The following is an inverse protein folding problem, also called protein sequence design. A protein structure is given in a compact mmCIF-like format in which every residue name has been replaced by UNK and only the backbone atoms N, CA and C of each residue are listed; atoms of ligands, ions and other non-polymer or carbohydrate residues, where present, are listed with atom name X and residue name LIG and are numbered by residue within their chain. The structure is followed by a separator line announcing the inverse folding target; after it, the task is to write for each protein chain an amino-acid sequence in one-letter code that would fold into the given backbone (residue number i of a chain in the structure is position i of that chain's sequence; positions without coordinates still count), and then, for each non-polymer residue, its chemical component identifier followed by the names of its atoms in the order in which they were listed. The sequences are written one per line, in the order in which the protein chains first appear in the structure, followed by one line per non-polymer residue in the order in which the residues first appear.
data_IF_324148002709
#
_entry.id   IF_324148002709
#
_cell.length_a   1.000
_cell.length_b   1.000
_cell.length_c   1.000
_cell.angle_alpha   90.00
_cell.angle_beta   90.00
_cell.angle_gamma   90.00
#
_symmetry.space_group_name_H-M   'P 1'
#
loop_
_entity.id
_entity.type
_entity.pdbx_description
1 polymer ?
#
# COMPACT_ATOMS: atom_id res chain seq x y z
N UNK A 1 -20.90 -14.52 12.73
CA UNK A 1 -19.89 -14.93 13.00
C UNK A 1 -19.05 -16.42 13.07
N UNK A 2 -19.60 -17.22 13.46
CA UNK A 2 -19.13 -18.52 13.39
C UNK A 2 -19.81 -19.12 12.24
N UNK A 3 -20.70 -18.64 11.72
CA UNK A 3 -21.51 -18.88 10.45
C UNK A 3 -20.59 -18.77 9.21
N UNK A 4 -19.68 -17.57 9.19
CA UNK A 4 -19.28 -17.59 8.06
C UNK A 4 -17.40 -17.96 8.21
N UNK A 5 -16.87 -18.46 9.40
CA UNK A 5 -15.93 -18.99 9.44
C UNK A 5 -16.07 -20.21 9.29
N UNK A 6 -17.66 -21.36 9.40
CA UNK A 6 -17.72 -22.84 9.19
C UNK A 6 -18.07 -22.68 7.84
N UNK A 7 -18.52 -22.01 7.15
CA UNK A 7 -18.31 -21.46 5.38
C UNK A 7 -16.99 -21.11 4.91
N UNK A 8 -15.92 -20.30 5.12
CA UNK A 8 -15.08 -20.89 4.96
C UNK A 8 -14.11 -21.69 4.87
N UNK A 9 -14.04 -22.53 6.18
CA UNK A 9 -13.53 -23.48 6.28
C UNK A 9 -13.81 -24.74 5.88
N UNK A 10 -15.53 -24.72 5.45
CA UNK A 10 -15.67 -25.77 4.13
C UNK A 10 -15.46 -25.77 2.76
N UNK A 11 -15.57 -24.64 2.59
CA UNK A 11 -15.18 -24.11 0.96
C UNK A 11 -13.77 -24.53 0.93
N UNK A 12 -12.78 -24.29 1.70
CA UNK A 12 -11.71 -24.76 1.88
C UNK A 12 -10.63 -25.89 2.15
N UNK A 13 -11.46 -26.77 2.67
CA UNK A 13 -11.80 -28.38 3.03
C UNK A 13 -12.22 -28.95 2.22
N UNK A 14 -13.78 -28.58 1.55
CA UNK A 14 -13.68 -29.33 0.11
C UNK A 14 -12.95 -28.92 -1.05
N UNK A 15 -12.08 -27.57 -0.93
CA UNK A 15 -11.09 -27.77 -2.37
C UNK A 15 -9.66 -28.72 -2.20
N UNK A 16 -9.35 -28.39 -0.76
CA UNK A 16 -8.31 -29.63 -0.88
C UNK A 16 -8.61 -30.76 -0.96
N UNK A 17 -9.57 -31.46 -0.25
CA UNK A 17 -10.25 -32.79 -0.55
C UNK A 17 -10.37 -33.62 -1.51
N UNK A 18 -10.97 -32.56 -2.71
CA UNK A 18 -11.18 -32.51 -3.98
C UNK A 18 -10.35 -32.48 -5.10
N UNK A 19 -8.94 -31.76 -4.55
CA UNK A 19 -7.64 -31.59 -5.93
C UNK A 19 -8.47 -30.86 -6.93
N UNK A 20 -9.67 -30.06 -6.80
CA UNK A 20 -10.37 -29.60 -7.95
C UNK A 20 -9.24 -28.25 -8.19
N UNK A 21 -8.66 -28.19 -9.52
CA UNK A 21 -8.03 -26.96 -10.30
C UNK A 21 -8.56 -25.31 -10.41
N UNK A 22 -10.03 -25.36 -10.22
CA UNK A 22 -10.95 -24.29 -10.09
C UNK A 22 -12.10 -23.88 -9.74
N UNK A 23 -12.41 -23.33 -8.72
CA UNK A 23 -13.57 -22.82 -8.16
C UNK A 23 -14.50 -22.68 -9.01
N UNK A 24 -16.07 -23.15 -8.99
CA UNK A 24 -16.74 -22.60 -9.77
C UNK A 24 -17.55 -21.47 -9.15
N UNK A 25 -18.60 -20.65 -9.84
CA UNK A 25 -19.29 -19.35 -9.61
C UNK A 25 -19.86 -19.14 -8.93
N UNK A 26 -20.51 -20.01 -7.83
CA UNK A 26 -21.75 -20.43 -6.55
C UNK A 26 -20.20 -20.63 -5.54
N UNK A 27 -19.19 -21.08 -5.71
CA UNK A 27 -18.43 -20.98 -4.94
C UNK A 27 -17.32 -19.88 -4.78
N UNK A 28 -17.32 -19.10 -5.29
CA UNK A 28 -16.46 -17.82 -5.52
C UNK A 28 -17.17 -16.78 -5.06
N UNK A 29 -18.56 -16.84 -5.30
CA UNK A 29 -19.21 -16.07 -4.78
C UNK A 29 -19.53 -16.36 -3.02
N UNK A 30 -19.99 -17.53 -2.64
CA UNK A 30 -19.93 -17.92 -1.12
C UNK A 30 -18.90 -17.37 -0.67
N UNK A 31 -17.42 -17.16 -1.14
CA UNK A 31 -16.04 -17.10 -0.67
C UNK A 31 -16.13 -15.74 -0.55
N UNK A 32 -16.78 -14.85 -1.44
CA UNK A 32 -16.50 -13.44 -1.54
C UNK A 32 -17.48 -12.80 -0.58
N UNK A 33 -18.99 -13.55 -0.15
CA UNK A 33 -19.92 -12.83 0.79
C UNK A 33 -19.30 -13.37 2.54
N UNK A 34 -18.89 -14.36 2.16
CA UNK A 34 -18.73 -15.18 3.92
C UNK A 34 -17.06 -14.26 4.12
N UNK A 35 -16.24 -14.07 3.48
CA UNK A 35 -15.24 -13.07 3.81
C UNK A 35 -15.37 -11.77 4.16
N UNK A 36 -16.06 -11.26 3.17
CA UNK A 36 -16.99 -9.59 3.02
C UNK A 36 -17.73 -9.77 4.67
N UNK A 37 -18.19 -10.66 4.87
CA UNK A 37 -19.45 -10.69 6.50
C UNK A 37 -18.29 -10.77 7.30
N UNK A 38 -17.16 -11.60 7.50
CA UNK A 38 -16.46 -11.76 8.50
C UNK A 38 -15.32 -10.06 8.80
N UNK A 39 -14.81 -9.34 8.01
CA UNK A 39 -14.34 -8.86 7.99
C UNK A 39 -15.38 -7.54 8.62
N UNK A 40 -16.60 -7.05 8.05
CA UNK A 40 -17.61 -6.68 8.08
C UNK A 40 -18.22 -6.72 9.91
N UNK A 41 -17.71 -7.49 10.56
CA UNK A 41 -17.80 -7.71 11.65
C UNK A 41 -16.87 -7.76 12.54
N UNK A 42 -15.74 -8.31 12.45
CA UNK A 42 -14.37 -8.03 13.50
C UNK A 42 -13.19 -7.70 12.76
N UNK A 43 -13.64 -6.65 11.26
CA UNK A 43 -12.22 -5.78 10.91
C UNK A 43 -11.38 -6.85 9.76
N UNK A 44 -10.09 -6.45 9.52
CA UNK A 44 -9.28 -7.18 9.20
C UNK A 44 -8.08 -7.43 9.94
N UNK A 45 -8.57 -9.00 11.00
CA UNK A 45 -7.81 -9.24 11.76
C UNK A 45 -6.87 -10.31 10.99
N UNK A 46 -5.88 -11.12 11.91
CA UNK A 46 -5.21 -12.16 11.72
C UNK A 46 -6.05 -13.50 10.84
N UNK A 47 -7.18 -13.55 11.63
CA UNK A 47 -7.84 -15.20 10.64
C UNK A 47 -8.73 -14.43 9.81
N UNK A 48 -8.94 -13.35 9.06
CA UNK A 48 -9.57 -12.79 7.88
C UNK A 48 -8.27 -12.63 7.23
N UNK A 49 -6.57 -12.54 7.48
CA UNK A 49 -5.29 -12.50 6.40
C UNK A 49 -5.64 -14.32 6.30
N UNK A 50 -5.65 -14.62 7.00
CA UNK A 50 -4.91 -16.53 6.85
C UNK A 50 -6.00 -16.70 5.58
N UNK A 51 -7.63 -16.34 6.24
CA UNK A 51 -8.77 -17.13 4.75
C UNK A 51 -8.44 -16.45 3.29
N UNK A 52 -8.07 -14.98 3.76
CA UNK A 52 -7.71 -14.52 2.48
C UNK A 52 -6.11 -14.68 1.63
N UNK A 53 -5.66 -15.21 2.47
CA UNK A 53 -4.40 -16.03 1.73
C UNK A 53 -4.45 -17.86 1.45
N UNK A 54 -5.03 -18.49 2.16
CA UNK A 54 -5.54 -19.94 1.73
C UNK A 54 -6.65 -20.02 0.87
N UNK A 55 -7.40 -18.81 0.65
CA UNK A 55 -8.60 -18.77 -0.27
C UNK A 55 -8.35 -17.92 -1.32
N UNK A 56 -7.24 -17.53 -1.60
CA UNK A 56 -6.89 -16.72 -2.96
C UNK A 56 -6.87 -17.44 -4.34
N UNK A 57 -7.13 -18.76 -4.21
CA UNK A 57 -7.21 -19.32 -5.73
C UNK A 57 -9.29 -19.25 -6.00
N UNK A 58 -9.78 -18.91 -4.67
CA UNK A 58 -11.32 -18.69 -5.08
C UNK A 58 -11.32 -17.55 -5.91
N UNK A 59 -11.31 -16.19 -5.16
CA UNK A 59 -11.31 -14.78 -5.84
C UNK A 59 -9.92 -14.08 -5.84
N UNK A 60 -9.01 -14.52 -5.47
CA UNK A 60 -7.77 -13.44 -5.76
C UNK A 60 -7.69 -12.63 -4.93
N UNK A 61 -7.38 -11.40 -4.93
CA UNK A 61 -7.46 -10.01 -4.03
C UNK A 61 -8.73 -9.32 -4.20
N UNK A 62 -9.76 -9.76 -4.76
CA UNK A 62 -10.95 -9.02 -4.84
C UNK A 62 -11.78 -8.93 -3.84
N UNK A 63 -12.01 -9.86 -3.22
CA UNK A 63 -12.80 -9.86 -1.63
C UNK A 63 -12.03 -8.52 -0.70
N UNK A 64 -10.72 -8.75 -1.01
CA UNK A 64 -9.98 -7.63 0.02
C UNK A 64 -9.94 -6.13 -0.62
N UNK A 65 -9.87 -6.01 -2.22
CA UNK A 65 -10.42 -4.62 -2.68
C UNK A 65 -11.66 -4.37 -2.34
N UNK A 66 -12.71 -5.07 -2.77
CA UNK A 66 -13.75 -4.81 -2.12
C UNK A 66 -13.95 -3.92 -0.59
N UNK A 67 -13.48 -4.72 0.08
CA UNK A 67 -13.40 -4.04 1.60
C UNK A 67 -12.34 -3.23 1.24
N UNK A 68 -11.55 -2.91 1.05
CA UNK A 68 -10.50 -1.45 1.02
C UNK A 68 -11.45 -0.48 0.76
N UNK A 69 -12.20 -0.78 -0.62
CA UNK A 69 -13.39 0.56 -0.64
C UNK A 69 -14.25 0.99 -0.10
N UNK A 70 -14.74 -0.44 1.00
CA UNK A 70 -15.54 0.27 2.15
C UNK A 70 -14.78 0.55 3.17
N UNK A 71 -13.61 0.88 3.44
CA UNK A 71 -12.97 1.14 4.60
C UNK A 71 -12.80 3.40 4.72
N UNK A 72 -12.85 3.56 5.92
CA UNK A 72 -12.68 5.14 6.34
C UNK A 72 -11.00 5.50 5.74
N UNK A 73 -10.26 4.72 6.28
CA UNK A 73 -9.00 4.73 5.73
C UNK A 73 -8.14 3.79 4.82
N UNK A 74 -8.12 3.50 3.69
CA UNK A 74 -7.74 2.67 3.12
C UNK A 74 -6.24 2.71 2.87
N UNK A 75 -5.28 3.69 3.70
CA UNK A 75 -4.00 3.14 3.69
C UNK A 75 -3.90 2.77 5.16
N UNK A 76 -4.29 2.85 5.75
CA UNK A 76 -4.63 2.13 7.67
C UNK A 76 -4.82 0.87 7.06
N UNK A 77 -5.55 0.37 6.07
CA UNK A 77 -5.83 -0.99 5.75
C UNK A 77 -4.34 -2.29 5.13
N UNK A 78 -4.32 -0.89 4.22
CA UNK A 78 -3.09 -1.46 3.56
C UNK A 78 -1.64 -1.59 4.39
N UNK A 79 -1.56 -1.06 5.19
CA UNK A 79 -0.53 -1.18 6.12
C UNK A 79 -0.85 -2.28 7.00
N UNK A 80 -2.51 -2.67 7.77
CA UNK A 80 -2.35 -3.62 8.55
C UNK A 80 -2.43 -4.82 7.38
N UNK A 81 -2.40 -5.09 6.05
CA UNK A 81 -2.04 -6.02 5.14
C UNK A 81 -0.70 -6.75 5.40
N UNK A 82 0.26 -5.35 4.92
CA UNK A 82 1.38 -5.64 5.04
C UNK A 82 2.11 -6.02 5.74
N UNK A 83 1.63 -5.46 7.44
CA UNK A 83 2.00 -5.90 8.65
C UNK A 83 1.44 -7.15 9.04
N UNK A 84 0.72 -8.07 8.20
CA UNK A 84 0.18 -9.61 8.47
C UNK A 84 1.13 -10.53 8.80
N UNK A 85 0.21 -11.29 9.17
CA UNK A 85 1.26 -12.33 9.31
C UNK A 85 1.50 -13.32 8.37
N UNK A 86 0.46 -13.84 7.59
CA UNK A 86 0.39 -13.78 5.93
C UNK A 86 1.81 -13.49 5.41
N UNK A 87 1.70 -11.92 5.40
CA UNK A 87 2.29 -11.37 3.79
C UNK A 87 3.45 -11.46 4.48
N UNK A 88 4.10 -12.07 3.01
CA UNK A 88 5.22 -12.76 2.95
C UNK A 88 6.36 -13.75 3.40
N UNK A 89 5.31 -14.83 4.21
CA UNK A 89 5.22 -15.98 5.19
C UNK A 89 5.58 -16.64 3.58
N UNK A 90 4.15 -16.92 2.53
CA UNK A 90 4.10 -17.24 1.05
C UNK A 90 4.87 -16.33 0.04
N UNK A 91 6.10 -16.32 -0.65
CA UNK A 91 5.96 -15.43 -1.63
C UNK A 91 5.43 -15.34 -2.65
N UNK A 92 4.46 -16.54 -2.74
CA UNK A 92 4.09 -16.81 -4.23
C UNK A 92 2.84 -16.47 -4.15
N UNK A 93 2.08 -16.71 -2.78
CA UNK A 93 0.93 -16.23 -2.85
C UNK A 93 0.53 -14.43 -2.35
N UNK A 94 1.70 -14.14 -2.03
CA UNK A 94 1.89 -12.56 -1.43
C UNK A 94 2.11 -11.89 -2.69
N UNK A 95 2.88 -12.41 -3.66
CA UNK A 95 3.20 -11.99 -5.08
C UNK A 95 2.40 -11.97 -5.92
N UNK A 96 1.05 -12.73 -6.11
CA UNK A 96 -0.37 -13.03 -6.61
C UNK A 96 -1.02 -12.15 -6.06
N UNK A 97 -1.28 -11.65 -4.42
CA UNK A 97 -1.81 -10.94 -4.25
C UNK A 97 -2.18 -9.85 -4.50
N UNK A 98 -0.69 -9.26 -4.23
CA UNK A 98 0.08 -7.86 -4.33
C UNK A 98 -0.24 -7.11 -5.96
N UNK A 99 -0.27 -8.40 -6.81
CA UNK A 99 -0.30 -8.88 -8.67
C UNK A 99 -1.94 -8.15 -9.15
N UNK A 100 -2.97 -8.75 -8.49
CA UNK A 100 -3.81 -9.11 -8.80
C UNK A 100 -4.47 -7.52 -7.46
N UNK A 101 -4.13 -7.00 -7.23
CA UNK A 101 -4.68 -5.50 -6.67
C UNK A 101 -4.07 -4.54 -6.85
N UNK A 102 -3.28 -4.95 -7.48
CA UNK A 102 -2.20 -3.72 -8.67
C UNK A 102 -3.74 -3.68 -9.65
N UNK A 103 -3.63 -4.42 -10.55
CA UNK A 103 -4.17 -4.28 -11.22
C UNK A 103 -6.20 -3.94 -11.16
N UNK A 104 -6.88 -4.29 -9.99
CA UNK A 104 -7.88 -4.00 -9.64
C UNK A 104 -7.97 -2.71 -9.31
N UNK A 105 -7.01 -2.01 -8.94
CA UNK A 105 -6.89 -0.56 -8.54
C UNK A 105 -6.52 0.29 -9.70
N UNK A 106 -5.77 -0.38 -10.85
CA UNK A 106 -5.30 -0.17 -12.11
C UNK A 106 -6.86 0.52 -12.82
N UNK A 107 -7.66 -0.54 -12.46
CA UNK A 107 -8.61 -0.52 -13.34
C UNK A 107 -9.88 0.45 -13.05
N UNK A 108 -9.95 0.56 -11.74
CA UNK A 108 -11.23 1.50 -11.15
C UNK A 108 -10.14 2.78 -10.44
N UNK A 109 -9.74 3.21 -10.90
CA UNK A 109 -8.41 4.84 -10.59
C UNK A 109 -8.51 5.19 -9.71
N UNK A 110 -7.82 3.68 -8.79
CA UNK A 110 -7.36 4.53 -7.52
C UNK A 110 -6.80 5.62 -7.56
N UNK A 111 -6.87 6.12 -6.12
CA UNK A 111 -6.22 7.49 -5.88
C UNK A 111 -4.41 7.08 -5.25
N UNK A 112 -3.58 8.02 -5.74
CA UNK A 112 -2.36 7.84 -5.85
C UNK A 112 -2.15 8.07 -4.28
N UNK A 113 -2.46 8.33 -3.71
CA UNK A 113 -2.32 8.02 -2.01
C UNK A 113 -2.64 6.23 -1.74
N UNK A 114 -2.97 5.76 -1.98
CA UNK A 114 -3.74 4.11 -2.57
C UNK A 114 -2.32 3.06 -2.80
N UNK A 115 -2.24 3.53 -4.01
CA UNK A 115 -1.79 2.94 -5.19
C UNK A 115 0.47 3.03 -4.70
N UNK A 116 0.69 3.98 -4.19
CA UNK A 116 1.61 4.39 -3.88
C UNK A 116 2.60 2.78 -2.70
N UNK A 117 2.15 2.98 -1.81
CA UNK A 117 2.30 1.34 -0.87
C UNK A 117 2.02 0.46 -2.13
N UNK A 118 1.17 0.20 -3.17
CA UNK A 118 1.84 -1.06 -3.74
C UNK A 118 2.61 -0.73 -4.43
N UNK A 119 2.94 -0.15 -5.26
CA UNK A 119 4.08 0.34 -5.87
C UNK A 119 5.49 0.36 -5.27
N UNK A 120 5.57 0.73 -4.26
CA UNK A 120 6.52 0.70 -3.45
C UNK A 120 7.37 -0.48 -2.97
N UNK A 121 6.16 -1.60 -2.87
CA UNK A 121 6.02 -2.98 -2.18
C UNK A 121 6.31 -4.09 -3.16
N UNK A 122 5.60 -3.64 -4.54
CA UNK A 122 6.08 -4.49 -5.71
C UNK A 122 7.20 -5.62 -5.68
N UNK A 123 8.04 -4.62 -6.00
CA UNK A 123 9.56 -5.45 -6.42
C UNK A 123 9.77 -6.23 -5.33
N UNK A 124 9.96 -6.08 -3.91
CA UNK A 124 10.29 -6.68 -2.67
C UNK A 124 9.01 -7.98 -2.90
N UNK A 125 7.77 -7.90 -3.64
CA UNK A 125 6.61 -9.08 -3.02
C UNK A 125 7.37 -10.21 -4.11
N UNK A 126 8.20 -9.56 -5.61
CA UNK A 126 8.60 -10.54 -6.61
C UNK A 126 9.88 -11.35 -5.94
N UNK A 127 10.69 -10.93 -5.40
CA UNK A 127 11.63 -11.77 -5.09
C UNK A 127 11.35 -13.15 -3.84
N UNK A 128 12.48 -13.50 -3.89
CA UNK A 128 12.29 -15.00 -2.53
C UNK A 128 13.17 -14.63 -1.46
N UNK A 129 13.51 -15.41 -0.25
CA UNK A 129 14.51 -14.98 0.24
C UNK A 129 16.00 -15.18 -0.02
N UNK A 130 16.21 -15.82 -0.88
CA UNK A 130 17.60 -15.58 -1.64
C UNK A 130 17.80 -14.37 -2.36
N UNK A 131 16.94 -13.73 -2.25
CA UNK A 131 16.74 -12.43 -3.43
C UNK A 131 16.40 -12.60 -5.12
N UNK A 132 16.71 -13.70 -5.17
CA UNK A 132 16.34 -14.29 -6.59
C UNK A 132 14.67 -13.71 -7.01
N UNK A 133 14.44 -13.44 -8.00
CA UNK A 133 13.24 -13.37 -8.74
C UNK A 133 12.43 -15.04 -8.63
N UNK A 134 11.22 -14.79 -8.28
CA UNK A 134 9.86 -16.23 -8.50
C UNK A 134 9.89 -16.40 -9.16
N UNK A 135 10.39 -17.97 -10.02
CA UNK A 135 10.22 -18.67 -11.28
C UNK A 135 8.89 -18.78 -11.62
N UNK A 136 7.48 -17.90 -10.51
CA UNK A 136 6.23 -17.98 -11.22
C UNK A 136 6.26 -16.47 -11.28
N UNK A 137 6.96 -15.50 -12.02
CA UNK A 137 6.82 -14.01 -11.70
C UNK A 137 6.16 -13.68 -12.99
N UNK A 138 6.30 -14.39 -14.16
CA UNK A 138 5.82 -14.38 -15.29
C UNK A 138 4.40 -14.61 -15.39
N UNK A 139 3.75 -15.82 -15.33
CA UNK A 139 3.06 -16.74 -15.23
C UNK A 139 1.61 -15.77 -13.97
N UNK A 140 2.67 -14.92 -13.07
CA UNK A 140 1.25 -14.41 -12.34
C UNK A 140 1.25 -12.82 -12.94
N UNK A 141 2.32 -12.11 -13.48
CA UNK A 141 1.62 -11.01 -14.41
C UNK A 141 1.03 -11.14 -15.31
N UNK A 142 1.05 -12.14 -16.12
CA UNK A 142 0.00 -12.67 -17.52
C UNK A 142 -1.22 -12.64 -16.69
N UNK A 143 -1.24 -13.63 -15.55
CA UNK A 143 -2.72 -14.13 -15.38
C UNK A 143 -3.45 -12.81 -14.52
N UNK A 144 -2.54 -12.55 -13.85
CA UNK A 144 -3.24 -11.10 -12.54
C UNK A 144 -3.48 -9.91 -13.06
N UNK A 145 -2.26 -9.93 -13.95
CA UNK A 145 -2.13 -7.93 -14.40
C UNK A 145 -2.48 -7.84 -15.31
N UNK A 146 -2.24 -8.62 -16.88
CA UNK A 146 -2.17 -8.67 -18.20
C UNK A 146 -3.37 -9.11 -18.44
N UNK A 147 -3.92 -9.98 -18.12
CA UNK A 147 -5.68 -10.55 -18.19
C UNK A 147 -6.50 -9.95 -17.55
N UNK A 148 -6.26 -9.35 -16.63
CA UNK A 148 -7.14 -8.80 -15.56
C UNK A 148 -7.32 -7.00 -15.66
N UNK A 149 -6.21 -6.48 -16.77
CA UNK A 149 -6.60 -5.51 -16.82
C UNK A 149 -7.53 -4.81 -17.85
N UNK A 150 -8.24 -3.88 -17.39
CA UNK A 150 -9.51 -3.64 -18.38
C UNK A 150 -8.92 -2.73 -19.69
N UNK A 151 -9.78 -2.90 -20.90
CA UNK A 151 -8.76 -2.01 -22.29
C UNK A 151 -9.34 -0.28 -21.99
N UNK A 152 -10.18 0.07 -20.89
CA UNK A 152 -10.17 1.32 -20.88
C UNK A 152 -9.89 1.26 -19.56
N UNK A 153 -9.40 1.34 -18.79
CA UNK A 153 -8.26 1.82 -17.39
C UNK A 153 -7.51 2.76 -18.01
N UNK A 154 -7.61 4.03 -17.16
CA UNK A 154 -6.49 5.05 -17.13
C UNK A 154 -5.21 4.65 -16.34
N UNK A 155 -4.38 4.70 -16.70
CA UNK A 155 -3.07 4.57 -15.78
C UNK A 155 -2.43 6.00 -15.43
N UNK A 156 -2.47 6.39 -14.42
CA UNK A 156 -2.22 7.31 -13.70
C UNK A 156 -0.89 7.57 -13.86
N UNK A 157 -0.35 8.70 -14.28
CA UNK A 157 0.95 8.92 -14.54
C UNK A 157 1.69 8.52 -12.71
N UNK A 158 3.25 7.56 -13.61
CA UNK A 158 3.91 7.55 -12.39
C UNK A 158 5.01 8.35 -11.65
N UNK A 159 5.00 9.44 -12.37
CA UNK A 159 5.41 10.55 -11.60
C UNK A 159 4.57 11.09 -10.45
N UNK A 160 3.32 10.89 -10.92
CA UNK A 160 2.67 11.68 -9.30
C UNK A 160 2.75 10.63 -8.40
N UNK A 161 2.83 9.54 -8.62
CA UNK A 161 3.42 8.39 -7.15
C UNK A 161 4.11 9.20 -6.11
N UNK A 162 3.54 9.88 -4.71
CA UNK A 162 3.78 10.41 -3.98
C UNK A 162 5.21 9.38 -3.38
N UNK A 163 6.44 9.30 -3.64
CA UNK A 163 7.58 8.39 -3.22
C UNK A 163 8.58 8.65 -3.89
N UNK A 164 10.15 7.79 -3.02
CA UNK A 164 11.28 8.37 -3.84
C UNK A 164 11.50 7.55 -5.33
N UNK A 165 11.58 8.38 -5.61
CA UNK A 165 11.84 8.31 -7.50
C UNK A 165 12.58 6.98 -7.85
N UNK A 166 13.59 6.04 -6.89
CA UNK A 166 14.15 5.11 -7.24
C UNK A 166 13.05 3.69 -6.59
N UNK A 167 12.45 4.15 -6.29
CA UNK A 167 11.44 3.25 -6.16
C UNK A 167 10.14 3.05 -6.81
N UNK A 168 10.34 4.16 -7.60
CA UNK A 168 9.20 4.13 -8.99
C UNK A 168 10.20 3.16 -10.04
N UNK A 169 11.44 3.64 -9.64
CA UNK A 169 12.11 3.01 -10.72
C UNK A 169 12.37 1.57 -11.04
N UNK A 170 12.79 1.27 -9.75
CA UNK A 170 13.01 -0.50 -9.13
C UNK A 170 11.99 -1.28 -9.50
N UNK A 171 10.35 -0.48 -9.90
CA UNK A 171 9.00 -1.05 -9.77
C UNK A 171 9.21 -0.96 -11.67
N UNK A 172 9.27 -0.08 -12.27
CA UNK A 172 9.52 -0.08 -13.58
C UNK A 172 10.77 -1.03 -14.35
N UNK A 173 11.56 -0.89 -13.83
CA UNK A 173 12.89 -1.84 -14.45
C UNK A 173 12.28 -3.16 -14.25
N UNK A 174 11.81 -3.64 -12.89
CA UNK A 174 11.41 -5.18 -12.71
C UNK A 174 9.96 -5.51 -13.93
N UNK A 175 9.14 -4.85 -13.22
CA UNK A 175 7.86 -4.88 -14.65
C UNK A 175 8.54 -4.92 -16.33
N UNK A 176 9.13 -4.56 -16.87
CA UNK A 176 9.90 -4.53 -18.17
C UNK A 176 10.74 -5.73 -18.38
N UNK A 177 11.58 -6.27 -17.43
CA UNK A 177 12.19 -7.37 -17.50
C UNK A 177 11.11 -8.48 -17.32
N UNK A 178 9.68 -8.57 -16.62
CA UNK A 178 9.40 -9.26 -16.53
C UNK A 178 8.12 -9.68 -17.84
N UNK A 179 8.47 -8.11 -18.18
CA UNK A 179 7.78 -8.27 -19.81
C UNK A 179 8.01 -8.57 -20.88
N UNK A 180 9.81 -8.44 -21.03
CA UNK A 180 10.62 -9.05 -21.95
C UNK A 180 10.11 -10.28 -22.05
N UNK A 181 10.50 -11.43 -20.66
CA UNK A 181 10.36 -12.66 -20.79
C UNK A 181 9.15 -13.10 -20.64
N UNK A 182 8.01 -12.48 -20.66
CA UNK A 182 6.33 -12.94 -21.40
C UNK A 182 6.96 -12.82 -23.22
N UNK A 183 6.96 -11.99 -23.65
CA UNK A 183 7.43 -11.97 -24.73
C UNK A 183 8.58 -12.53 -25.76
N UNK A 184 9.18 -12.85 -24.80
CA UNK A 184 10.43 -14.01 -25.11
C UNK A 184 9.98 -15.17 -25.23
N UNK A 185 8.63 -15.10 -23.87
CA UNK A 185 8.42 -17.06 -24.45
C UNK A 185 7.53 -17.75 -25.15
N UNK A 186 6.93 -16.51 -26.39
CA UNK A 186 5.98 -16.59 -27.01
C UNK A 186 4.84 -16.04 -27.42
N UNK A 187 3.81 -16.78 -28.68
CA UNK A 187 2.44 -15.71 -28.58
C UNK A 187 1.33 -15.76 -27.43
N UNK A 188 1.46 -14.37 -27.03
CA UNK A 188 0.11 -14.13 -26.20
C UNK A 188 -0.67 -13.85 -26.86
N UNK A 189 -1.98 -13.72 -26.11
CA UNK A 189 -3.43 -13.47 -26.56
C UNK A 189 -3.26 -11.72 -26.99
N UNK A 190 -3.80 -11.66 -28.15
CA UNK A 190 -3.93 -10.24 -28.98
C UNK A 190 -4.37 -9.13 -27.59
N UNK A 191 -5.21 -9.04 -26.85
CA UNK A 191 -5.70 -8.34 -25.66
C UNK A 191 -4.30 -8.29 -24.47
N UNK A 192 -3.64 -9.29 -24.43
CA UNK A 192 -2.60 -9.45 -23.37
C UNK A 192 -1.54 -8.56 -23.71
N UNK A 193 -1.22 -9.44 -25.67
CA UNK A 193 0.06 -8.25 -26.20
C UNK A 193 -0.43 -6.45 -26.07
N UNK A 194 -1.67 -6.50 -26.33
CA UNK A 194 -1.98 -4.67 -26.32
C UNK A 194 -1.91 -3.81 -24.74
N UNK A 195 -2.33 -4.76 -23.45
CA UNK A 195 -1.64 -4.28 -22.23
C UNK A 195 -0.47 -4.66 -22.09
N UNK A 196 0.46 -5.16 -22.61
CA UNK A 196 1.73 -5.32 -22.58
C UNK A 196 2.20 -3.99 -23.35
N UNK A 197 2.08 -3.78 -24.08
CA UNK A 197 2.13 -2.05 -25.20
C UNK A 197 1.53 -0.86 -24.17
N UNK A 198 0.44 -1.27 -23.89
CA UNK A 198 -0.05 0.05 -22.48
C UNK A 198 0.90 0.35 -21.28
N UNK A 199 1.15 -0.72 -20.62
CA UNK A 199 2.50 -0.65 -19.57
C UNK A 199 3.47 -0.68 -19.90
N UNK A 200 4.25 -0.70 -21.27
CA UNK A 200 5.24 -0.20 -21.71
C UNK A 200 5.26 1.48 -21.46
N UNK A 201 4.59 1.96 -22.48
CA UNK A 201 3.84 3.47 -22.73
C UNK A 201 3.94 4.00 -21.58
N UNK A 202 3.41 3.46 -20.28
CA UNK A 202 3.07 4.20 -18.93
C UNK A 202 4.27 3.98 -18.29
N UNK A 203 5.39 3.31 -18.31
CA UNK A 203 6.84 3.83 -17.92
C UNK A 203 7.69 4.13 -18.83
N UNK A 204 7.70 4.37 -19.92
CA UNK A 204 8.64 5.06 -21.15
C UNK A 204 8.07 6.39 -20.91
N UNK A 205 6.38 6.62 -20.49
CA UNK A 205 6.22 8.52 -19.85
C UNK A 205 6.56 8.69 -18.92
N UNK A 206 6.89 8.04 -17.87
CA UNK A 206 7.61 7.84 -16.90
C UNK A 206 9.33 8.56 -16.94
N UNK A 207 9.89 7.60 -17.32
CA UNK A 207 11.43 7.67 -17.63
C UNK A 207 11.62 9.01 -18.35
N UNK A 208 10.62 9.79 -19.64
CA UNK A 208 10.97 10.85 -19.93
C UNK A 208 10.46 12.35 -19.56
N UNK A 209 9.43 11.77 -18.37
CA UNK A 209 9.60 12.70 -17.37
C UNK A 209 10.63 12.95 -16.39
N UNK A 210 11.73 11.47 -16.29
CA UNK A 210 12.41 11.79 -15.32
C UNK A 210 13.93 12.53 -16.17
N UNK A 211 13.82 12.41 -17.23
CA UNK A 211 15.09 12.74 -18.09
C UNK A 211 14.80 14.44 -18.10
N UNK A 212 13.89 15.34 -18.20
CA UNK A 212 13.45 16.54 -18.37
C UNK A 212 13.90 17.00 -16.63
N UNK A 213 13.59 16.64 -15.89
CA UNK A 213 14.36 17.17 -14.56
C UNK A 213 15.78 16.88 -14.23
N UNK A 214 16.40 15.73 -14.42
CA UNK A 214 17.72 16.04 -14.89
C UNK A 214 18.86 16.51 -15.61
N UNK A 215 18.09 17.44 -16.37
CA UNK A 215 18.88 18.44 -17.52
C UNK A 215 18.75 19.78 -16.78
N UNK A 216 17.59 19.79 -15.67
CA UNK A 216 17.19 21.39 -14.98
C UNK A 216 17.90 21.45 -13.94
N UNK A 217 18.64 20.02 -13.45
CA UNK A 217 19.47 20.04 -12.37
C UNK A 217 21.14 20.42 -12.57
N UNK A 218 21.62 20.20 -14.02
CA UNK A 218 22.99 20.18 -14.34
C UNK A 218 22.76 21.69 -14.50
N UNK A 219 22.16 22.38 -14.69
CA UNK A 219 22.17 23.83 -15.31
C UNK A 219 22.04 24.81 -14.47
N UNK A 220 21.81 24.10 -12.80
CA UNK A 220 21.68 25.28 -11.65
C UNK A 220 23.06 25.86 -10.91
N UNK A 221 23.86 25.69 -11.65
CA UNK A 221 25.41 25.87 -11.48
C UNK A 221 26.55 26.35 -12.42
N UNK A 222 25.65 27.51 -12.87
CA UNK A 222 26.69 28.46 -13.53
C UNK A 222 26.08 29.69 -14.01
N UNK A 223 26.25 31.09 -13.53
CA UNK A 223 25.76 32.20 -14.48
C UNK A 223 24.87 32.89 -13.73
N UNK A 224 24.89 33.42 -12.77
CA UNK A 224 24.10 34.48 -12.01
C UNK A 224 24.92 35.96 -12.54
N UNK A 225 25.69 36.44 -13.09
CA UNK A 225 25.77 37.87 -13.03
C UNK A 225 25.61 37.71 -14.79
N UNK A 226 24.61 39.01 -14.63
CA UNK A 226 24.77 40.32 -16.10
C UNK A 226 22.88 40.60 -16.34
N UNK A 227 22.59 41.97 -16.35
CA UNK A 227 21.11 42.55 -16.92
C UNK A 227 19.82 41.82 -16.76
N UNK A 228 19.33 42.31 -16.01
CA UNK A 228 18.16 43.43 -16.59
C UNK A 228 17.01 43.32 -17.67
N UNK A 229 16.32 43.35 -17.46
CA UNK A 229 15.47 44.17 -18.24
C UNK A 229 14.94 42.94 -19.47
N UNK A 230 13.68 42.44 -19.33
CA UNK A 230 12.58 43.16 -20.38
C UNK A 230 11.10 42.24 -19.42
N UNK A 231 9.93 43.45 -20.04
CA UNK A 231 8.88 43.37 -19.37
C UNK A 231 7.57 42.72 -20.47
N UNK A 232 7.38 41.54 -20.28
CA UNK A 232 6.30 41.28 -20.41
C UNK A 232 5.36 41.65 -22.55
N UNK A 233 5.56 40.27 -22.77
CA UNK A 233 4.56 40.04 -24.13
C UNK A 233 4.05 38.33 -24.22
N UNK A 234 3.03 38.54 -24.08
CA UNK A 234 2.19 37.06 -23.69
C UNK A 234 1.01 37.64 -24.27
N UNK A 235 0.31 37.69 -25.61
CA UNK A 235 -1.09 37.67 -26.17
C UNK A 235 -0.62 36.95 -27.40
N UNK A 236 -1.53 35.45 -27.24
CA UNK A 236 -1.90 35.16 -28.91
C UNK A 236 -3.02 35.49 -29.48
N UNK A 237 -2.86 35.41 -30.74
CA UNK A 237 -4.06 35.35 -31.72
C UNK A 237 -5.06 36.19 -31.76
N UNK A 238 -5.36 36.70 -33.04
CA UNK A 238 -6.31 36.69 -33.69
C UNK A 238 -6.30 37.53 -35.29
N UNK A 239 -5.69 37.42 -36.27
CA UNK A 239 -5.86 38.29 -37.33
C UNK A 239 -7.14 38.30 -38.27
N UNK A 240 -7.72 39.31 -38.28
CA UNK A 240 -9.13 39.63 -38.53
C UNK A 240 -8.57 40.56 -39.23
N UNK A 241 -8.13 39.90 -40.83
CA UNK A 241 -8.23 40.85 -41.73
C UNK A 241 -9.37 40.97 -42.86
N UNK A 242 -9.89 42.04 -42.09
CA UNK A 242 -11.48 42.17 -43.23
C UNK A 242 -11.25 43.35 -44.17
N UNK A 243 -11.18 42.64 -45.39
CA UNK A 243 -10.84 43.22 -46.48
C UNK A 243 -12.15 44.71 -46.44
N UNK A 244 -11.81 45.00 -46.69
CA UNK A 244 -12.55 46.66 -47.59
C UNK A 244 -11.92 47.34 -48.30
N UNK A 245 -12.29 46.90 -49.69
CA UNK A 245 -11.45 47.25 -50.89
C UNK A 245 -12.54 48.88 -51.08
N UNK A 246 -11.68 49.75 -50.59
CA UNK A 246 -12.64 50.99 -51.64
C UNK A 246 -11.47 51.95 -52.16
N UNK A 247 -11.94 51.63 -53.81
CA UNK A 247 -10.94 52.10 -55.14
C UNK A 247 -10.98 53.74 -55.14
N UNK A 248 -9.62 54.35 -54.48
CA UNK A 248 -10.00 55.42 -55.11
C UNK A 248 -9.86 56.01 -56.23
N UNK A 249 -10.80 55.97 -57.06
CA UNK A 249 -10.23 56.74 -58.76
C UNK A 249 -9.78 57.96 -58.07
N UNK A 250 -8.97 58.35 -58.75
CA UNK A 250 -8.54 59.91 -59.17
C UNK A 250 -9.01 59.89 -59.90
N UNK A 251 -10.22 60.40 -60.54
CA UNK A 251 -10.99 61.45 -61.22
C UNK A 251 -10.29 62.82 -61.14
N UNK A 252 -9.15 63.08 -62.34
CA UNK A 252 -9.25 64.20 -62.77
C UNK A 252 -10.50 64.99 -63.55
N UNK A 253 -11.10 65.65 -63.06
CA UNK A 253 -12.05 66.47 -63.16
C UNK A 253 -11.46 68.19 -63.18
N UNK A 254 -11.86 68.47 -64.60
CA UNK A 254 -11.79 70.22 -64.70
C UNK A 254 -12.27 71.27 -63.68
N UNK A 255 -11.66 72.08 -63.70
CA UNK A 255 -12.04 73.21 -63.10
C UNK A 255 -13.42 73.51 -63.65
N UNK A 256 -14.89 73.89 -61.99
CA UNK A 256 -15.86 73.72 -61.91
C UNK A 256 -16.27 75.42 -62.23
N UNK A 257 -16.88 75.21 -64.12
CA UNK A 257 -17.32 76.71 -64.48
C UNK A 257 -18.62 77.48 -63.60
N UNK A 258 -18.80 76.59 -62.51
CA UNK A 258 -19.68 76.97 -60.96
C UNK A 258 -18.87 77.12 -59.68
N UNK A 259 -18.30 77.62 -59.03
CA UNK A 259 -17.37 77.92 -57.91
C UNK A 259 -18.47 77.74 -56.80
N UNK A 260 -19.65 78.28 -56.82
CA UNK A 260 -20.41 78.69 -55.54
C UNK A 260 -21.16 76.99 -55.54
N UNK A 261 -21.68 76.20 -56.57
CA UNK A 261 -22.59 74.59 -56.40
C UNK A 261 -21.13 73.93 -55.62
N UNK A 262 -19.96 74.14 -55.89
CA UNK A 262 -18.64 73.00 -55.37
C UNK A 262 -18.70 74.07 -54.07
N UNK A 263 -18.34 74.94 -53.65
CA UNK A 263 -18.05 75.30 -52.36
C UNK A 263 -19.48 74.36 -51.47
N UNK A 264 -20.71 74.47 -51.94
CA UNK A 264 -21.90 74.26 -51.18
C UNK A 264 -22.03 72.48 -50.79
N UNK A 265 -21.30 72.22 -51.93
CA UNK A 265 -21.41 71.16 -52.02
C UNK A 265 -20.29 70.28 -51.04
N UNK A 266 -19.17 70.81 -51.62
CA UNK A 266 -18.11 70.64 -49.66
C UNK A 266 -18.82 71.11 -48.23
N UNK A 267 -19.89 72.09 -48.21
CA UNK A 267 -19.83 72.52 -47.17
C UNK A 267 -21.01 71.19 -46.26
N UNK A 268 -21.74 70.74 -47.54
CA UNK A 268 -22.72 69.61 -47.23
C UNK A 268 -21.82 68.86 -46.65
N UNK A 269 -21.16 68.33 -47.77
CA UNK A 269 -20.15 67.25 -47.15
C UNK A 269 -19.34 67.11 -45.82
N UNK A 270 -18.95 68.49 -45.84
CA UNK A 270 -18.53 68.64 -44.15
C UNK A 270 -19.41 68.42 -43.32
N UNK A 271 -20.34 69.08 -43.24
CA UNK A 271 -21.54 69.02 -42.60
C UNK A 271 -22.33 67.79 -42.01
N UNK A 272 -22.36 66.48 -42.97
CA UNK A 272 -22.66 65.53 -42.71
C UNK A 272 -21.37 64.49 -42.26
N UNK A 273 -20.25 64.87 -42.78
CA UNK A 273 -18.78 64.27 -41.61
C UNK A 273 -19.07 64.63 -40.39
N UNK A 274 -19.06 65.62 -39.88
CA UNK A 274 -19.20 66.32 -38.71
C UNK A 274 -20.09 65.66 -37.91
N UNK A 275 -21.66 65.49 -38.29
CA UNK A 275 -22.33 64.98 -37.49
C UNK A 275 -22.29 63.14 -37.82
N UNK A 276 -21.43 62.48 -38.80
CA UNK A 276 -21.25 61.16 -38.26
C UNK A 276 -19.71 61.44 -37.13
N UNK A 277 -19.18 61.81 -36.79
CA UNK A 277 -18.15 61.87 -36.22
C UNK A 277 -18.83 62.38 -34.99
N UNK A 278 -19.81 63.02 -34.84
CA UNK A 278 -20.28 63.43 -33.27
C UNK A 278 -21.27 62.23 -33.33
N UNK A 279 -21.42 61.29 -33.69
CA UNK A 279 -22.54 60.37 -33.64
C UNK A 279 -21.59 59.10 -33.02
N UNK A 280 -20.39 58.32 -34.01
CA UNK A 280 -19.69 57.72 -33.50
C UNK A 280 -18.61 58.06 -32.33
N UNK A 281 -18.43 59.58 -32.08
CA UNK A 281 -17.93 60.36 -30.09
C UNK A 281 -18.29 59.62 -29.44
N UNK A 282 -20.07 59.90 -29.61
CA UNK A 282 -21.07 59.33 -28.60
C UNK A 282 -20.97 58.01 -28.59
N UNK A 283 -21.00 57.01 -29.38
CA UNK A 283 -20.99 55.53 -29.28
C UNK A 283 -19.97 55.24 -28.70
N UNK A 284 -18.08 55.98 -29.13
CA UNK A 284 -17.07 55.62 -28.44
C UNK A 284 -17.76 55.68 -26.66
N UNK A 285 -18.34 57.31 -26.34
CA UNK A 285 -18.13 57.36 -24.76
C UNK A 285 -18.66 56.32 -24.25
N UNK A 286 -19.81 55.96 -25.00
CA UNK A 286 -20.79 55.13 -24.33
C UNK A 286 -20.10 53.82 -23.93
N UNK A 287 -19.56 53.35 -24.66
CA UNK A 287 -18.57 52.07 -25.14
C UNK A 287 -17.41 51.84 -24.17
N UNK A 288 -16.40 53.39 -23.46
CA UNK A 288 -15.49 53.45 -22.85
C UNK A 288 -16.26 53.40 -21.49
N UNK A 289 -17.54 53.79 -21.17
CA UNK A 289 -18.18 54.03 -19.86
C UNK A 289 -18.54 52.32 -19.30
N UNK A 290 -18.80 51.97 -20.51
CA UNK A 290 -19.11 50.38 -19.92
C UNK A 290 -18.06 49.30 -20.09
N UNK A 291 -16.86 49.58 -20.30
CA UNK A 291 -15.98 49.17 -20.51
C UNK A 291 -14.86 49.60 -19.20
N UNK A 292 -14.79 50.87 -18.62
CA UNK A 292 -14.57 51.64 -17.50
C UNK A 292 -15.45 50.50 -16.36
N UNK A 293 -16.61 50.47 -16.01
CA UNK A 293 -17.62 50.06 -15.11
C UNK A 293 -17.11 48.28 -15.07
N UNK A 294 -16.78 47.35 -16.26
CA UNK A 294 -16.13 46.12 -16.16
C UNK A 294 -15.13 45.79 -15.89
N UNK A 295 -13.86 47.04 -16.08
CA UNK A 295 -12.79 47.27 -15.40
C UNK A 295 -12.70 47.24 -14.06
N UNK A 296 -13.80 48.01 -13.18
CA UNK A 296 -13.28 48.16 -12.07
C UNK A 296 -14.51 46.87 -10.99
N UNK A 297 -15.49 46.35 -11.85
CA UNK A 297 -15.94 44.91 -11.48
C UNK A 297 -14.99 44.03 -11.11
N UNK A 298 -14.11 43.58 -12.61
CA UNK A 298 -13.31 42.71 -12.75
C UNK A 298 -11.60 42.94 -11.22
N UNK A 299 -11.45 44.49 -11.42
CA UNK A 299 -10.72 44.43 -10.20
C UNK A 299 -11.59 44.38 -8.68
N UNK A 300 -12.66 44.49 -8.38
CA UNK A 300 -13.53 44.09 -7.31
C UNK A 300 -12.99 42.69 -6.70
N UNK A 301 -13.65 42.33 -7.86
CA UNK A 301 -13.76 40.30 -8.23
C UNK A 301 -11.95 39.87 -8.07
N UNK A 302 -10.81 40.58 -8.34
CA UNK A 302 -9.24 40.23 -8.37
C UNK A 302 -9.35 40.56 -6.49
N UNK A 303 -9.78 41.60 -6.53
CA UNK A 303 -9.33 42.09 -4.77
C UNK A 303 -9.98 40.94 -3.83
N UNK A 304 -10.83 40.29 -4.07
CA UNK A 304 -11.91 39.24 -3.04
C UNK A 304 -11.27 38.06 -3.31
N UNK A 305 -10.20 37.58 -4.57
CA UNK A 305 -10.07 36.52 -4.86
C UNK A 305 -8.47 36.48 -3.83
N UNK A 306 -7.64 37.33 -4.17
CA UNK A 306 -6.33 37.65 -3.22
C UNK A 306 -6.46 37.52 -2.14
N UNK A 307 -7.49 38.63 -1.32
CA UNK A 307 -7.71 37.98 -0.19
C UNK A 307 -8.07 36.59 0.36
N UNK A 308 -9.08 35.98 -0.18
CA UNK A 308 -9.40 34.26 0.10
C UNK A 308 -7.87 33.58 0.12
N UNK A 309 -7.08 33.79 -1.04
CA UNK A 309 -5.74 33.11 -1.21
C UNK A 309 -4.77 33.66 -0.04
N UNK A 310 -4.95 34.90 0.54
CA UNK A 310 -4.16 34.92 1.92
C UNK A 310 -4.99 34.25 2.83
N UNK A 311 -6.16 34.14 2.75
CA UNK A 311 -6.67 33.66 4.21
C UNK A 311 -6.51 31.91 4.14
N UNK A 312 -6.33 31.33 2.94
CA UNK A 312 -6.11 30.27 2.78
C UNK A 312 -4.27 29.92 3.05
N UNK A 313 -3.69 31.40 2.61
CA UNK A 313 -2.14 30.50 2.98
C UNK A 313 -1.71 30.50 4.24
N UNK A 314 -2.32 31.58 5.35
CA UNK A 314 -2.43 31.71 6.88
C UNK A 314 -2.79 30.29 7.27
N UNK A 315 -3.97 29.46 6.59
CA UNK A 315 -4.48 28.27 6.97
C UNK A 315 -3.57 27.08 6.48
N UNK A 316 -3.08 27.29 5.86
CA UNK A 316 -1.90 25.99 5.33
C UNK A 316 -1.00 26.46 5.83
N UNK A 317 -0.51 27.73 6.41
CA UNK A 317 0.65 27.86 7.51
C UNK A 317 0.36 27.33 9.01
N UNK A 318 -0.67 27.43 9.25
CA UNK A 318 -1.15 26.87 10.59
C UNK A 318 -1.15 25.46 10.98
N UNK A 319 -1.80 24.47 9.78
CA UNK A 319 -2.07 23.30 9.47
C UNK A 319 -0.65 22.91 9.36
N UNK A 320 0.55 23.51 8.56
CA UNK A 320 1.75 23.03 8.94
C UNK A 320 2.62 23.25 9.69
N UNK A 321 2.42 24.26 10.94
CA UNK A 321 2.94 23.95 12.07
C UNK A 321 2.59 23.04 13.19
N UNK A 322 1.13 22.65 13.00
CA UNK A 322 0.30 21.47 13.66
C UNK A 322 1.23 19.91 13.46
N UNK A 323 1.78 20.09 11.89
CA UNK A 323 1.52 19.04 11.59
C UNK A 323 3.49 18.68 11.90
N UNK A 324 4.02 19.45 12.05
CA UNK A 324 5.76 19.20 12.52
C UNK A 324 5.39 19.38 13.60
N UNK A 325 4.73 19.67 14.93
CA UNK A 325 4.73 19.27 15.89
C UNK A 325 3.99 17.99 16.13
N UNK A 326 3.08 17.12 15.50
CA UNK A 326 2.67 15.66 15.76
C UNK A 326 3.73 15.09 15.06
N UNK A 327 4.12 15.22 14.03
CA UNK A 327 5.77 14.71 13.84
C UNK A 327 6.49 14.32 15.12
N UNK A 328 7.10 15.21 15.21
CA UNK A 328 7.96 15.47 16.69
C UNK A 328 7.41 14.59 17.66
N UNK A 329 6.08 14.80 18.10
CA UNK A 329 5.48 13.66 18.91
C UNK A 329 5.49 11.97 18.65
N UNK A 330 5.25 12.23 17.35
CA UNK A 330 5.12 10.62 16.92
C UNK A 330 6.71 10.12 17.13
N UNK A 331 7.35 10.69 16.79
CA UNK A 331 9.15 10.31 16.83
C UNK A 331 9.23 10.62 18.41
N UNK A 332 8.85 10.82 19.15
CA UNK A 332 9.11 10.75 20.71
C UNK A 332 8.39 9.75 21.39
N UNK A 333 7.46 9.60 21.01
CA UNK A 333 6.80 8.05 21.23
C UNK A 333 7.23 6.69 20.44
N UNK A 334 7.61 7.04 19.44
CA UNK A 334 8.72 5.78 18.51
C UNK A 334 9.74 5.35 19.42
N UNK A 335 10.67 6.51 19.89
CA UNK A 335 11.44 6.34 20.55
C UNK A 335 11.46 5.14 22.49
N UNK A 336 9.95 5.97 22.57
CA UNK A 336 9.68 5.30 23.84
C UNK A 336 9.29 3.99 24.26
N UNK A 337 9.08 3.48 22.37
CA UNK A 337 8.61 2.01 22.28
C UNK A 337 9.54 0.97 22.06
N UNK A 338 10.47 1.52 21.20
CA UNK A 338 11.83 1.06 20.75
C UNK A 338 12.36 0.75 22.83
N UNK A 339 12.73 1.71 23.52
CA UNK A 339 13.54 1.47 24.76
C UNK A 339 12.26 0.10 25.21
N UNK A 340 11.26 0.68 25.50
CA UNK A 340 10.57 -0.58 25.92
C UNK A 340 10.88 -1.97 25.94
N UNK A 341 10.62 -1.81 24.32
CA UNK A 341 11.08 -3.54 23.40
C UNK A 341 12.25 -3.69 24.22
N UNK A 342 13.13 -2.85 24.35
CA UNK A 342 14.57 -3.68 24.51
C UNK A 342 14.87 -4.23 26.22
N UNK A 343 13.80 -3.68 26.60
CA UNK A 343 13.62 -4.25 28.35
C UNK A 343 12.83 -5.01 28.36
N UNK A 344 11.84 -5.25 27.29
CA UNK A 344 10.63 -6.80 27.35
C UNK A 344 11.69 -7.81 26.97
N UNK A 345 13.07 -7.47 26.12
CA UNK A 345 13.49 -8.26 25.66
C UNK A 345 15.00 -9.05 27.24
N UNK A 346 15.31 -8.22 27.82
CA UNK A 346 16.60 -8.29 28.61
C UNK A 346 15.22 -9.41 29.80
N UNK A 347 14.40 -8.24 29.71
CA UNK A 347 13.48 -9.45 30.96
C UNK A 347 12.73 -10.80 30.09
N UNK A 348 12.66 -10.70 29.05
CA UNK A 348 12.65 -12.29 28.48
C UNK A 348 13.54 -12.81 28.72
N UNK A 349 14.83 -12.26 28.15
CA UNK A 349 15.93 -13.06 28.61
C UNK A 349 16.16 -13.93 30.39
N UNK A 350 16.10 -13.02 30.84
CA UNK A 350 15.87 -13.78 32.67
C UNK A 350 15.13 -14.88 32.81
N UNK A 351 13.49 -14.51 32.61
CA UNK A 351 13.06 -15.63 32.62
C UNK A 351 12.98 -16.65 32.08
N UNK A 352 13.69 -16.68 30.50
CA UNK A 352 14.71 -18.05 29.80
C UNK A 352 15.45 -18.83 30.96
N UNK A 353 16.25 -17.81 31.83
CA UNK A 353 17.27 -18.61 32.53
C UNK A 353 17.09 -19.18 34.06
N UNK A 354 16.00 -18.41 34.31
CA UNK A 354 15.07 -18.71 35.50
C UNK A 354 14.29 -19.97 35.08
N UNK A 355 13.95 -20.11 34.00
CA UNK A 355 12.81 -21.74 33.96
C UNK A 355 14.12 -22.59 33.63
N UNK A 356 15.35 -22.45 32.59
CA UNK A 356 16.51 -23.53 32.96
C UNK A 356 16.69 -23.76 34.23
N UNK A 357 16.62 -22.97 34.99
CA UNK A 357 17.03 -23.34 36.45
C UNK A 357 16.35 -24.13 37.39
N UNK A 358 15.10 -23.63 37.05
CA UNK A 358 14.05 -24.67 37.94
C UNK A 358 14.25 -25.90 37.22
N UNK A 359 14.12 -26.18 35.85
CA UNK A 359 13.97 -27.33 34.88
C UNK A 359 15.51 -29.05 35.79
N UNK A 360 16.70 -27.95 36.18
CA UNK A 360 18.21 -28.49 36.67
C UNK A 360 17.19 -28.83 37.87
N UNK A 361 16.94 -28.28 38.79
CA UNK A 361 16.18 -27.91 40.38
C UNK A 361 15.40 -29.11 40.51
N UNK A 362 14.56 -29.36 39.30
CA UNK A 362 13.46 -30.42 39.58
C UNK A 362 14.19 -31.52 38.72
N UNK A 363 14.99 -32.00 37.97
CA UNK A 363 15.55 -32.89 37.39
C UNK A 363 16.38 -33.73 39.06
N UNK A 364 16.80 -32.41 39.58
CA UNK A 364 17.97 -33.54 40.64
C UNK A 364 17.30 -33.54 42.04
N UNK A 365 16.00 -33.36 42.30
CA UNK A 365 15.07 -33.56 42.88
C UNK A 365 14.57 -34.78 42.64
N UNK A 366 14.36 -34.97 41.40
CA UNK A 366 13.46 -36.33 40.89
C UNK A 366 14.53 -37.30 41.25
N UNK A 367 16.07 -37.38 40.70
CA UNK A 367 17.09 -38.45 41.13
C UNK A 367 17.37 -38.23 42.18
N UNK A 368 17.64 -37.65 42.90
CA UNK A 368 17.29 -38.01 44.91
C UNK A 368 16.19 -38.76 45.24
N UNK A 369 15.11 -38.43 44.62
CA UNK A 369 14.21 -39.35 44.84
C UNK A 369 13.96 -40.83 44.43
N UNK A 370 14.24 -41.06 43.50
CA UNK A 370 14.84 -41.96 42.85
C UNK A 370 15.96 -43.11 43.23
N UNK A 371 17.48 -42.16 43.63
CA UNK A 371 17.88 -43.13 44.13
C UNK A 371 17.38 -43.82 45.82
N UNK A 372 16.92 -42.54 46.19
CA UNK A 372 15.61 -43.09 47.69
C UNK A 372 15.15 -44.21 47.78
N UNK A 373 14.46 -44.68 46.28
CA UNK A 373 13.84 -45.47 46.60
C UNK A 373 14.97 -46.56 45.89
N UNK A 374 16.23 -46.47 44.95
CA UNK A 374 16.57 -47.77 44.86
C UNK A 374 17.30 -48.27 46.11
N UNK A 375 18.01 -47.45 46.85
CA UNK A 375 18.40 -47.66 47.80
C UNK A 375 17.35 -48.56 49.17
N UNK A 376 16.56 -48.02 48.63
CA UNK A 376 15.34 -48.93 49.83
C UNK A 376 15.04 -49.83 49.56
N UNK A 377 14.99 -50.14 47.63
CA UNK A 377 14.63 -51.71 47.09
C UNK A 377 15.59 -52.64 47.00
N UNK A 378 16.62 -51.89 47.20
CA UNK A 378 18.10 -52.98 47.51
C UNK A 378 18.02 -53.67 48.53
N UNK A 379 18.21 -52.72 49.72
CA UNK A 379 17.81 -53.33 51.13
C UNK A 379 17.32 -54.47 51.37
N UNK A 380 15.36 -54.24 50.74
CA UNK A 380 14.66 -55.21 51.03
C UNK A 380 14.72 -56.25 50.27
N UNK A 381 15.76 -56.16 49.08
CA UNK A 381 16.16 -57.46 48.21
C UNK A 381 16.71 -58.32 48.76
N UNK A 382 17.18 -58.14 49.56
CA UNK A 382 18.23 -58.69 50.41
C UNK A 382 17.86 -59.90 51.39
N UNK A 383 16.74 -58.73 52.22
CA UNK A 383 15.99 -59.60 53.18
C UNK A 383 14.95 -60.46 52.43
N UNK A 384 14.20 -60.01 51.00
CA UNK A 384 13.75 -60.94 50.02
C UNK A 384 14.45 -62.27 49.92
N UNK A 385 15.55 -62.18 48.93
CA UNK A 385 16.21 -63.25 48.75
C UNK A 385 16.73 -64.24 50.21
N UNK A 386 17.04 -64.24 51.33
CA UNK A 386 17.02 -64.87 52.14
C UNK A 386 15.51 -65.71 52.56
N UNK A 387 14.57 -64.81 52.44
CA UNK A 387 13.31 -65.07 52.93
C UNK A 387 12.88 -66.90 51.48
N UNK A 388 13.45 -66.20 50.66
CA UNK A 388 12.96 -67.09 48.68
C UNK A 388 13.79 -68.30 48.64
N UNK A 389 15.07 -68.52 49.15
CA UNK A 389 15.94 -69.46 49.52
C UNK A 389 15.53 -70.88 50.94
N UNK A 390 14.21 -70.05 51.63
CA UNK A 390 13.66 -70.89 52.84
C UNK A 390 12.19 -71.36 52.40
N UNK A 391 12.06 -70.55 51.21
CA UNK A 391 10.18 -71.78 51.12
C UNK A 391 10.48 -73.09 51.09
N UNK A 392 11.68 -73.25 50.48
CA UNK A 392 11.56 -75.03 50.44
C UNK A 392 11.80 -76.13 51.28
N UNK A 393 12.45 -75.05 52.74
CA UNK A 393 12.92 -75.65 54.08
C UNK A 393 11.47 -76.00 55.12
N UNK A 394 11.76 -77.41 55.61
CA UNK A 394 10.97 -77.86 56.32
C UNK A 394 10.75 -76.59 57.73
N UNK A 395 9.56 -76.18 58.19
CA UNK A 395 9.17 -75.68 59.21
C UNK A 395 9.76 -75.83 60.61
N UNK A 396 10.87 -75.00 60.98
CA UNK A 396 11.67 -75.32 62.36
C UNK A 396 11.06 -74.03 63.07
N UNK A 397 11.53 -74.16 64.36
CA UNK A 397 11.36 -73.01 65.80
C UNK A 397 12.31 -71.94 65.00
N UNK A 398 13.98 -72.66 64.77
CA UNK A 398 14.75 -71.58 64.67
C UNK A 398 14.53 -71.08 63.33
N UNK A 399 13.84 -71.56 62.27
CA UNK A 399 13.47 -70.69 60.84
C UNK A 399 12.63 -69.68 61.58
N UNK A 400 11.60 -70.49 62.18
CA UNK A 400 10.33 -69.16 61.99
C UNK A 400 10.98 -67.94 63.23
N UNK A 401 12.17 -68.42 63.86
CA UNK A 401 11.96 -67.13 64.56
C UNK A 401 13.71 -66.12 63.69
N UNK A 402 13.96 -66.75 62.69
CA UNK A 402 14.90 -65.95 61.93
C UNK A 402 13.74 -65.22 60.77
N UNK A 403 12.65 -65.69 60.29
CA UNK A 403 11.67 -64.99 59.47
C UNK A 403 11.13 -63.93 60.40
N UNK A 404 10.97 -64.06 61.78
CA UNK A 404 10.17 -62.97 62.23
C UNK A 404 11.07 -61.75 62.65
N UNK A 405 12.27 -62.25 62.99
CA UNK A 405 14.05 -61.29 62.92
C UNK A 405 13.95 -60.27 61.62
N UNK A 406 13.58 -60.98 60.13
CA UNK A 406 13.78 -60.48 58.50
C UNK A 406 12.51 -59.83 58.61
N UNK A 407 11.26 -60.01 59.10
CA UNK A 407 9.90 -59.02 59.19
C UNK A 407 10.46 -57.55 60.00
N UNK A 408 11.03 -57.68 61.20
CA UNK A 408 11.44 -57.03 61.51
C UNK A 408 12.80 -55.80 61.12
N UNK A 409 13.22 -56.39 60.55
CA UNK A 409 14.67 -55.71 59.76
C UNK A 409 14.12 -55.09 58.72
N UNK A 410 12.81 -55.14 58.32
CA UNK A 410 12.31 -54.69 56.96
C UNK A 410 11.34 -53.73 57.03
N UNK A 411 10.66 -53.76 58.32
CA UNK A 411 9.83 -52.58 58.59
C UNK A 411 10.99 -51.86 59.40
N UNK A 412 11.87 -51.96 59.91
CA UNK A 412 13.13 -51.22 60.40
C UNK A 412 13.79 -50.21 59.15
N UNK A 413 13.42 -51.08 57.99
CA UNK A 413 14.80 -50.43 56.71
C UNK A 413 13.24 -49.56 56.07
N UNK A 414 11.97 -49.80 55.85
CA UNK A 414 11.34 -49.00 55.68
C UNK A 414 10.93 -47.76 56.41
N UNK A 415 11.20 -47.37 57.91
CA UNK A 415 11.24 -46.63 58.78
C UNK A 415 12.53 -45.69 58.93
N UNK A 416 13.44 -46.15 58.46
CA UNK A 416 14.52 -45.67 58.26
C UNK A 416 14.56 -44.78 56.94
N UNK A 417 13.69 -45.70 56.05
CA UNK A 417 13.11 -44.99 54.86
C UNK A 417 12.37 -43.53 54.81
N UNK A 418 11.83 -43.55 56.01
CA UNK A 418 11.19 -42.37 56.11
C UNK A 418 9.15 -42.69 56.14
N UNK A 419 9.31 -43.93 56.02
CA UNK A 419 8.02 -44.46 55.99
C UNK A 419 7.34 -44.47 57.55
N UNK A 420 6.39 -43.76 58.02
CA UNK A 420 5.79 -44.06 59.30
C UNK A 420 5.04 -45.33 59.63
N UNK A 421 5.39 -46.04 60.26
CA UNK A 421 4.28 -47.39 60.11
C UNK A 421 3.83 -47.67 61.58
N UNK A 422 2.88 -46.06 61.87
CA UNK A 422 2.82 -46.14 62.96
C UNK A 422 1.74 -45.22 63.11
#
# INVERSE_FOLDING_TARGET
MEIFIDILDSLIKTKKQKKRKEPNTKEKEAFRNAWLGLVSEEGFNGRAEQFLYDGFSFCGAEPFYTYLLQTKDPNATLATLFSGKYYGNDSNTTFRLITHLLALMLNDNAPESVLTPIIKRFPRACINKDKKRLGTAEKTIEKYLLAELKPNAVLIPLSSIRTKPILVEDFAILISAVLDSIESNGVTKDFIADNIKRIRKWIANYKSTQSTYSDKKASQTKNTQALAEDKQSLCAANNIQQKISEKAEVSTEKQPTDMASYLINLLNNAGKAAVSVRSENMQQKTRIDTLVHTVDVEREKLRLANQQIADQQDTITSLRKKLSTLEGEVFALDQEVAKRDIAIAEKNTEIAERTKMIDVLSRDRSKQADETIQRLASRIRVEYRDFADALDIPMSCDLGENLRLQLKNIFDILEKGGMKIK
#
